data_IF_505122282923
#
_entry.id   IF_505122282923
#
_cell.length_a   1.000
_cell.length_b   1.000
_cell.length_c   1.000
_cell.angle_alpha   90.00
_cell.angle_beta   90.00
_cell.angle_gamma   90.00
#
_symmetry.space_group_name_H-M   'P 1'
#
loop_
_entity.id
_entity.type
_entity.pdbx_description
1 polymer ?
#
# COMPACT_ATOMS: atom_id res chain seq x y z
N UNK A 1 0.15 54.89 -8.88
CA UNK A 1 1.11 54.13 -8.80
C UNK A 1 0.77 52.78 -7.51
N UNK A 2 0.11 53.31 -6.74
CA UNK A 2 -0.44 52.42 -5.36
C UNK A 2 -0.83 51.27 -5.84
N UNK A 3 -2.07 51.56 -6.84
CA UNK A 3 -3.07 50.82 -7.27
C UNK A 3 -2.62 49.60 -8.11
N UNK A 4 -1.51 49.45 -8.72
CA UNK A 4 -0.76 48.68 -9.17
C UNK A 4 -0.15 47.70 -8.29
N UNK A 5 0.37 48.18 -7.53
CA UNK A 5 1.16 47.56 -6.54
C UNK A 5 0.64 46.44 -5.53
N UNK A 6 -0.65 46.70 -5.25
CA UNK A 6 -1.17 45.99 -4.11
C UNK A 6 -2.36 45.06 -5.69
N UNK A 7 -2.45 45.27 -6.43
CA UNK A 7 -2.73 44.23 -7.47
C UNK A 7 -1.79 43.28 -7.51
N UNK A 8 -0.54 43.37 -7.94
CA UNK A 8 0.90 42.37 -8.10
C UNK A 8 0.81 41.20 -6.78
N UNK A 9 0.64 42.25 -5.52
CA UNK A 9 0.77 41.46 -4.47
C UNK A 9 -0.17 40.47 -3.78
N UNK A 10 -1.65 40.78 -4.10
CA UNK A 10 -2.36 39.56 -3.97
C UNK A 10 -2.80 38.48 -5.07
N UNK A 11 -1.64 38.59 -6.40
CA UNK A 11 -1.45 37.49 -7.64
C UNK A 11 -0.66 36.59 -6.47
N UNK A 12 0.72 37.14 -5.57
CA UNK A 12 2.00 36.21 -5.75
C UNK A 12 1.25 35.38 -4.35
N UNK A 13 0.35 35.62 -3.27
CA UNK A 13 -0.28 34.88 -2.10
C UNK A 13 -0.92 33.20 -2.63
N UNK A 14 -1.51 33.25 -4.04
CA UNK A 14 -1.86 31.89 -4.61
C UNK A 14 -1.03 30.79 -5.07
N UNK A 15 0.27 30.96 -5.07
CA UNK A 15 1.21 29.88 -5.30
C UNK A 15 2.22 29.28 -4.70
N UNK A 16 1.57 28.96 -3.17
CA UNK A 16 2.12 27.67 -2.31
C UNK A 16 0.81 26.54 -2.30
N UNK A 17 0.79 26.24 -3.16
CA UNK A 17 0.09 25.09 -3.14
C UNK A 17 0.86 23.84 -2.66
N UNK A 18 1.25 23.87 -1.44
CA UNK A 18 1.94 22.67 -0.99
C UNK A 18 1.09 21.20 -1.30
N UNK A 19 1.28 20.49 -2.46
CA UNK A 19 0.93 19.37 -2.48
C UNK A 19 1.00 18.26 -1.57
N UNK A 20 -0.17 17.76 -1.23
CA UNK A 20 -0.33 17.01 -0.14
C UNK A 20 -0.14 15.81 -0.08
N UNK A 21 1.05 15.60 0.06
CA UNK A 21 1.98 14.29 -0.02
C UNK A 21 1.06 13.16 0.12
N UNK A 22 0.60 12.21 -0.80
CA UNK A 22 -0.42 10.79 -0.68
C UNK A 22 0.41 10.00 0.26
N UNK A 23 0.14 10.21 1.61
CA UNK A 23 0.90 9.51 2.65
C UNK A 23 0.81 7.69 1.81
N UNK A 24 0.22 7.36 0.93
CA UNK A 24 -0.23 5.84 0.37
C UNK A 24 0.16 5.61 -1.09
N UNK A 25 1.00 6.58 -1.57
CA UNK A 25 1.26 6.73 -3.00
C UNK A 25 2.18 5.90 -3.34
N UNK A 26 3.33 5.04 -2.25
CA UNK A 26 4.22 3.86 -2.64
C UNK A 26 2.88 2.54 -2.60
N UNK A 27 2.06 2.20 -2.31
CA UNK A 27 1.48 1.14 -1.84
C UNK A 27 0.03 1.21 -3.61
N UNK A 28 -0.31 2.51 -3.95
CA UNK A 28 -1.23 2.56 -4.51
C UNK A 28 -0.57 2.27 -6.19
N UNK A 29 0.39 2.95 -6.13
CA UNK A 29 1.37 3.22 -7.10
C UNK A 29 1.73 1.47 -7.54
N UNK A 30 2.24 0.40 -6.43
CA UNK A 30 2.83 -0.71 -6.79
C UNK A 30 2.12 -2.01 -6.56
N UNK A 31 0.55 -1.43 -5.61
CA UNK A 31 -0.11 -3.10 -5.01
C UNK A 31 -0.98 -3.36 -5.92
N UNK A 32 -1.75 -1.60 -5.79
CA UNK A 32 -3.09 -1.34 -6.69
C UNK A 32 -3.52 -1.96 -8.03
N UNK A 33 -2.50 -1.78 -9.24
CA UNK A 33 -2.83 -2.13 -10.40
C UNK A 33 -2.87 -3.19 -10.68
N UNK A 34 -2.54 -4.33 -9.74
CA UNK A 34 -2.45 -5.97 -10.30
C UNK A 34 -3.27 -6.51 -9.99
N UNK A 35 -3.88 -6.38 -8.48
CA UNK A 35 -5.00 -6.42 -7.41
C UNK A 35 -6.26 -5.62 -7.74
N UNK A 36 -6.42 -4.86 -8.54
CA UNK A 36 -7.83 -4.43 -8.90
C UNK A 36 -8.17 -5.26 -9.75
N UNK A 37 -7.52 -6.30 -10.65
CA UNK A 37 -8.30 -6.41 -11.98
C UNK A 37 -8.13 -8.66 -10.96
N UNK A 38 -7.76 -8.54 -9.98
CA UNK A 38 -7.62 -10.32 -9.22
C UNK A 38 -9.21 -10.22 -8.74
N UNK A 39 -9.51 -12.06 -8.70
CA UNK A 39 -10.82 -12.47 -8.04
C UNK A 39 -10.74 -12.25 -6.36
N UNK A 40 -9.14 -12.42 -5.96
CA UNK A 40 -8.94 -12.18 -4.53
C UNK A 40 -8.49 -10.25 -4.07
N UNK A 41 -9.77 -10.13 -3.24
CA UNK A 41 -9.10 -8.66 -3.13
C UNK A 41 -8.31 -8.46 -2.47
N UNK A 42 -7.17 -7.08 -1.70
CA UNK A 42 -6.11 -7.35 -0.96
C UNK A 42 -6.91 -7.14 -0.04
N UNK A 43 -8.52 -6.76 0.78
CA UNK A 43 -9.14 -7.15 1.65
C UNK A 43 -8.88 -8.72 2.53
N UNK A 44 -8.85 -9.50 1.16
CA UNK A 44 -9.42 -10.70 1.96
C UNK A 44 -8.36 -11.29 1.96
N UNK A 45 -7.09 -10.57 1.10
CA UNK A 45 -6.08 -11.60 1.67
C UNK A 45 -5.13 -10.93 2.66
N UNK A 46 -5.48 -9.59 3.46
CA UNK A 46 -5.23 -8.73 4.86
C UNK A 46 -5.77 -10.02 5.21
N UNK A 47 -7.06 -10.44 5.30
CA UNK A 47 -7.74 -10.88 5.97
C UNK A 47 -6.82 -12.29 6.65
N UNK A 48 -6.52 -12.81 5.42
CA UNK A 48 -5.91 -14.43 5.61
C UNK A 48 -4.60 -14.10 6.25
N UNK A 49 -3.73 -13.25 6.09
CA UNK A 49 -2.60 -12.97 6.62
C UNK A 49 -2.63 -12.41 8.45
N UNK A 50 -3.98 -11.48 8.66
CA UNK A 50 -4.54 -11.62 9.79
C UNK A 50 -4.46 -12.71 10.53
N UNK A 51 -5.61 -13.58 10.08
CA UNK A 51 -5.97 -14.83 10.48
C UNK A 51 -4.70 -15.41 10.93
N UNK A 52 -3.68 -16.12 10.09
CA UNK A 52 -2.45 -16.99 9.84
C UNK A 52 -1.40 -16.28 11.27
N UNK A 53 -1.32 -14.73 11.16
CA UNK A 53 -0.13 -13.91 11.93
C UNK A 53 -0.40 -13.49 12.82
N UNK A 54 -1.54 -13.24 13.23
CA UNK A 54 -2.43 -12.67 14.05
C UNK A 54 -2.31 -11.47 15.09
N UNK A 55 -1.10 -10.56 14.46
CA UNK A 55 -0.84 -9.50 15.20
C UNK A 55 0.11 -8.12 13.85
N UNK A 56 -0.17 -7.06 14.24
CA UNK A 56 0.93 -6.16 13.22
C UNK A 56 2.30 -6.82 12.79
N UNK A 57 2.84 -6.67 14.26
CA UNK A 57 4.45 -6.75 13.68
C UNK A 57 4.50 -8.41 13.01
N UNK A 58 4.17 -9.23 13.10
CA UNK A 58 4.29 -10.67 12.74
C UNK A 58 3.31 -10.76 11.08
N UNK A 59 2.72 -9.91 11.04
CA UNK A 59 2.05 -9.66 9.72
C UNK A 59 2.86 -9.18 8.85
N UNK A 60 3.77 -7.89 9.39
CA UNK A 60 3.95 -6.92 8.26
C UNK A 60 5.43 -7.74 7.96
N UNK A 61 6.08 -8.75 9.41
CA UNK A 61 7.18 -9.26 8.85
C UNK A 61 7.26 -10.62 8.00
N UNK A 62 5.93 -11.28 8.55
CA UNK A 62 5.69 -12.78 7.27
C UNK A 62 5.65 -11.86 5.59
N UNK A 63 4.56 -10.75 5.76
CA UNK A 63 4.27 -10.60 4.17
C UNK A 63 5.53 -9.71 3.89
N UNK A 64 6.41 -9.42 4.73
CA UNK A 64 7.44 -8.71 3.85
C UNK A 64 8.45 -9.66 3.62
N UNK A 65 8.62 -10.74 4.27
CA UNK A 65 9.54 -12.21 3.47
C UNK A 65 8.75 -12.61 2.49
N UNK A 66 7.84 -13.02 2.60
CA UNK A 66 6.81 -13.70 1.36
C UNK A 66 7.54 -12.75 0.14
N UNK A 67 7.01 -10.95 0.14
CA UNK A 67 7.59 -10.35 -1.03
C UNK A 67 8.79 -10.70 -1.58
N UNK A 68 9.32 -10.59 -0.23
CA UNK A 68 11.12 -10.81 -1.02
C UNK A 68 11.63 -11.76 -1.76
N UNK A 69 11.30 -12.87 -0.91
CA UNK A 69 11.26 -14.34 -1.59
C UNK A 69 10.16 -15.03 -1.59
N UNK A 70 9.05 -15.03 -2.83
CA UNK A 70 7.54 -15.49 -2.89
C UNK A 70 8.13 -16.98 -3.29
N UNK A 71 7.73 -17.78 -2.90
CA UNK A 71 7.47 -19.63 -2.78
C UNK A 71 6.18 -20.13 -2.89
N UNK A 72 5.69 -21.08 -4.01
CA UNK A 72 4.63 -21.70 -3.44
C UNK A 72 4.11 -22.60 -1.84
N UNK A 73 5.28 -23.24 -1.23
CA UNK A 73 5.21 -23.41 0.24
C UNK A 73 4.80 -22.47 1.03
N UNK A 74 5.72 -21.16 0.67
CA UNK A 74 5.42 -19.84 1.67
C UNK A 74 3.67 -18.83 1.31
N UNK A 75 3.39 -19.40 0.31
CA UNK A 75 2.23 -18.64 -0.15
C UNK A 75 1.14 -19.32 0.65
N UNK A 76 0.47 -17.97 1.57
CA UNK A 76 -0.79 -18.32 1.93
C UNK A 76 -2.12 -18.59 1.03
N UNK A 77 -2.19 -18.49 -0.21
CA UNK A 77 -2.99 -18.46 -1.63
C UNK A 77 -3.11 -19.71 -1.57
N UNK A 78 -4.85 -20.29 -1.60
CA UNK A 78 -5.07 -21.93 -2.34
C UNK A 78 -4.43 -22.33 -2.60
N UNK A 79 -3.92 -23.41 -3.11
CA UNK A 79 -3.74 -24.35 -4.36
C UNK A 79 -4.19 -24.03 -5.82
N UNK A 80 -5.44 -23.90 -5.92
CA UNK A 80 -6.11 -23.65 -7.03
C UNK A 80 -5.89 -22.31 -7.71
N UNK A 81 -5.58 -21.08 -6.69
CA UNK A 81 -5.47 -19.59 -6.74
C UNK A 81 -4.06 -19.75 -7.81
N UNK A 82 -2.75 -20.61 -6.65
CA UNK A 82 -0.82 -21.01 -7.60
C UNK A 82 -1.48 -21.22 -8.93
N UNK A 83 -2.36 -22.59 -8.95
CA UNK A 83 -2.58 -23.05 -10.59
C UNK A 83 -2.96 -22.12 -11.46
N UNK A 84 -4.05 -20.87 -11.15
CA UNK A 84 -4.53 -20.38 -12.12
C UNK A 84 -3.54 -18.86 -12.49
N UNK A 85 -2.96 -18.41 -11.45
CA UNK A 85 -2.56 -17.08 -11.45
C UNK A 85 -0.42 -17.11 -11.00
N UNK A 86 -0.02 -18.23 -10.95
CA UNK A 86 1.27 -18.51 -9.98
C UNK A 86 1.71 -18.17 -9.29
N UNK A 87 2.77 -18.31 -8.70
CA UNK A 87 3.46 -17.27 -6.89
C UNK A 87 3.48 -15.91 -7.97
N UNK A 88 3.46 -15.11 -6.66
CA UNK A 88 3.67 -13.58 -6.68
C UNK A 88 4.87 -13.51 -7.23
N UNK A 89 5.76 -12.72 -8.26
CA UNK A 89 6.77 -12.41 -8.64
C UNK A 89 7.53 -12.08 -7.51
N UNK A 90 9.08 -12.09 -7.16
CA UNK A 90 9.33 -11.02 -6.43
C UNK A 90 9.41 -9.64 -6.39
N UNK A 91 9.42 -8.85 -5.12
CA UNK A 91 9.22 -7.38 -5.29
C UNK A 91 10.89 -6.70 -5.49
N UNK A 92 10.25 -5.93 -6.45
CA UNK A 92 11.80 -4.44 -6.83
C UNK A 92 11.82 -3.19 -6.26
N UNK A 93 11.06 -3.34 -4.77
CA UNK A 93 10.88 -2.19 -4.09
C UNK A 93 12.04 -2.33 -3.26
N UNK A 94 12.47 -1.15 -3.16
CA UNK A 94 13.70 -1.49 -1.97
C UNK A 94 12.82 -1.66 -0.68
N UNK A 95 13.90 -1.87 0.57
CA UNK A 95 13.51 -1.83 1.81
C UNK A 95 12.77 -1.14 2.51
N UNK A 96 12.86 -0.30 1.99
CA UNK A 96 12.18 1.38 2.67
C UNK A 96 10.79 1.31 2.15
N UNK A 97 10.89 1.78 0.65
CA UNK A 97 9.46 1.34 -0.01
C UNK A 97 8.91 0.33 -0.12
N UNK A 98 9.30 -0.95 0.60
CA UNK A 98 8.62 -2.13 0.63
C UNK A 98 7.61 -1.87 2.29
N UNK A 99 8.51 -1.49 3.28
CA UNK A 99 8.10 -0.88 4.70
C UNK A 99 7.21 -0.35 4.67
N UNK A 100 7.22 0.81 3.59
CA UNK A 100 6.19 2.11 3.83
C UNK A 100 5.08 1.36 2.90
N UNK A 101 4.75 0.48 2.33
CA UNK A 101 3.80 -0.34 0.95
C UNK A 101 3.01 -0.97 2.28
N UNK A 102 4.24 -2.14 2.74
CA UNK A 102 3.02 -2.87 3.81
C UNK A 102 2.79 -1.71 5.03
N UNK A 103 3.26 -0.87 5.60
CA UNK A 103 2.22 -0.11 6.59
C UNK A 103 1.36 0.46 6.24
N UNK A 104 1.34 1.13 5.09
CA UNK A 104 0.28 1.43 4.44
C UNK A 104 -0.92 0.24 4.15
N UNK A 105 -0.52 -0.69 3.55
CA UNK A 105 -1.49 -1.89 3.27
C UNK A 105 -2.27 -2.07 4.74
N UNK A 106 -0.97 -2.07 5.95
CA UNK A 106 -1.97 -2.42 7.25
C UNK A 106 -2.96 -1.28 7.78
N UNK A 107 -2.80 0.11 7.69
CA UNK A 107 -3.68 1.20 8.32
C UNK A 107 -5.05 0.87 7.18
N UNK A 108 -4.65 0.59 5.91
CA UNK A 108 -5.92 1.28 5.21
C UNK A 108 -7.03 -0.01 5.50
N UNK A 109 -6.99 -1.42 5.85
CA UNK A 109 -7.28 -2.65 6.21
C UNK A 109 -7.87 -2.77 7.74
N UNK A 110 -6.94 -2.41 8.21
CA UNK A 110 -7.10 -3.11 9.83
C UNK A 110 -8.29 -2.87 10.47
N UNK A 111 -9.39 -3.61 10.74
CA UNK A 111 -10.32 -3.74 11.16
C UNK A 111 -10.08 -2.93 12.53
N UNK A 112 -9.84 -3.11 13.58
CA UNK A 112 -9.78 -2.66 14.83
C UNK A 112 -10.08 -1.05 14.90
N UNK A 113 -8.93 -0.11 13.41
CA UNK A 113 -9.28 1.02 13.33
C UNK A 113 -10.79 1.39 12.74
N UNK A 114 -11.62 0.45 12.47
CA UNK A 114 -13.04 0.58 11.82
C UNK A 114 -14.07 0.32 13.03
N UNK A 115 -13.49 -0.39 14.10
CA UNK A 115 -14.67 -0.62 15.48
C UNK A 115 -14.52 0.32 16.65
N UNK A 116 -14.53 1.25 16.33
CA UNK A 116 -14.18 2.55 17.27
C UNK A 116 -15.51 3.46 17.42
#
# INVERSE_FOLDING_TARGET
MINKIVLICLLTLTLTGKELEDKHKIYKKNCIPCHEYLPYSLEKIYMLYLKTFSGEVTFKASLKAFLKEPMEETSLMPDEWIENFSVKEKTTLSDKELDEAIDSYWEIYDVRNKLR
#
